data_IF_043349516678
#
_entry.id   IF_043349516678
#
_cell.length_a   1.000
_cell.length_b   1.000
_cell.length_c   1.000
_cell.angle_alpha   90.00
_cell.angle_beta   90.00
_cell.angle_gamma   90.00
#
_symmetry.space_group_name_H-M   'P 1'
#
loop_
_entity.id
_entity.type
_entity.pdbx_description
1 polymer ?
#
# COMPACT_ATOMS: atom_id res chain seq x y z
N UNK A 1 16.12 9.21 -20.40
CA UNK A 1 14.72 8.28 -19.70
C UNK A 1 13.81 8.83 -18.37
N UNK A 2 13.16 9.65 -18.53
CA UNK A 2 12.26 10.49 -17.54
C UNK A 2 11.56 9.63 -17.13
N UNK A 3 11.54 9.08 -15.68
CA UNK A 3 10.53 8.17 -14.87
C UNK A 3 9.37 9.47 -14.33
N UNK A 4 8.37 9.45 -14.95
CA UNK A 4 7.01 10.41 -14.52
C UNK A 4 6.52 9.27 -13.44
N UNK A 5 6.90 9.52 -12.13
CA UNK A 5 6.29 8.80 -11.32
C UNK A 5 4.98 9.44 -10.91
N UNK A 6 4.12 8.47 -10.98
CA UNK A 6 2.79 8.70 -11.08
C UNK A 6 2.42 8.78 -9.60
N UNK A 7 2.11 9.81 -8.75
CA UNK A 7 1.69 10.18 -7.85
C UNK A 7 0.73 9.68 -7.04
N UNK A 8 0.47 8.67 -6.10
CA UNK A 8 -0.31 8.03 -5.67
C UNK A 8 -0.80 8.85 -4.42
N UNK A 9 -2.10 9.80 -5.07
CA UNK A 9 -2.42 10.70 -4.61
C UNK A 9 -3.89 9.77 -3.02
N UNK A 10 -3.03 9.12 -2.50
CA UNK A 10 -3.89 8.60 -0.81
C UNK A 10 -4.56 9.90 -0.24
N UNK A 11 -5.75 9.50 -0.11
CA UNK A 11 -6.53 10.61 1.09
C UNK A 11 -6.89 9.26 1.43
N UNK A 12 -6.22 9.06 2.55
CA UNK A 12 -6.66 7.84 3.47
C UNK A 12 -8.06 8.66 4.53
N UNK A 13 -9.24 9.06 4.25
CA UNK A 13 -9.65 9.41 5.65
C UNK A 13 -10.27 8.35 6.55
N UNK A 14 -9.12 8.15 7.20
CA UNK A 14 -9.71 8.16 8.76
C UNK A 14 -10.29 9.13 9.69
N UNK A 15 -11.59 9.31 9.90
CA UNK A 15 -11.88 10.18 11.05
C UNK A 15 -10.83 10.74 11.68
N UNK A 16 -9.64 11.00 11.89
CA UNK A 16 -8.83 11.74 12.94
C UNK A 16 -7.29 11.93 12.12
N UNK A 17 -7.08 11.82 10.94
CA UNK A 17 -5.66 12.26 10.36
C UNK A 17 -5.84 13.04 8.92
N UNK A 18 -5.58 13.90 8.65
CA UNK A 18 -5.51 14.69 7.34
C UNK A 18 -4.71 14.96 7.05
N UNK A 19 -4.00 14.30 5.80
CA UNK A 19 -2.65 14.83 5.24
C UNK A 19 -2.81 15.40 4.26
N UNK A 20 -1.84 16.70 4.43
CA UNK A 20 -1.77 17.18 3.42
C UNK A 20 -0.20 16.91 2.52
N UNK A 21 -0.34 17.34 1.61
CA UNK A 21 1.12 17.09 0.46
C UNK A 21 1.54 18.30 0.39
N UNK A 22 2.61 19.01 0.95
CA UNK A 22 3.45 20.06 0.79
C UNK A 22 4.59 19.32 -0.88
N UNK A 23 4.57 20.29 -1.42
CA UNK A 23 6.06 20.01 -2.50
C UNK A 23 6.39 21.17 -2.48
N UNK A 24 7.89 20.60 -2.03
CA UNK A 24 8.72 21.70 -2.40
C UNK A 24 9.90 20.65 -2.83
N UNK A 25 10.57 20.89 -4.11
CA UNK A 25 11.54 20.50 -4.90
C UNK A 25 12.70 19.42 -4.19
N UNK A 26 11.90 18.62 -5.33
CA UNK A 26 13.07 16.90 -5.61
C UNK A 26 13.31 16.48 -3.88
N UNK A 27 12.56 16.84 -2.98
CA UNK A 27 12.43 15.44 -1.74
C UNK A 27 10.71 15.66 -1.47
N UNK A 28 10.13 14.79 -1.41
CA UNK A 28 9.03 14.29 -0.95
C UNK A 28 8.48 14.32 0.43
N UNK A 29 8.27 15.41 1.41
CA UNK A 29 8.00 15.36 2.12
C UNK A 29 6.60 15.41 2.91
N UNK A 30 6.34 14.25 3.34
CA UNK A 30 4.95 13.97 3.65
C UNK A 30 4.07 14.41 5.16
N UNK A 31 3.60 15.69 5.32
CA UNK A 31 3.95 16.35 6.64
C UNK A 31 2.16 15.91 7.53
N UNK A 32 1.93 14.89 8.09
CA UNK A 32 0.51 14.94 8.75
C UNK A 32 0.77 15.87 9.44
N UNK A 33 -0.08 16.92 9.50
CA UNK A 33 -1.10 17.94 10.36
C UNK A 33 -1.94 17.52 11.11
N UNK A 34 -2.34 16.98 11.96
CA UNK A 34 -3.65 16.04 13.08
C UNK A 34 -4.29 18.21 13.45
N UNK A 35 -5.16 18.19 12.93
CA UNK A 35 -5.99 19.79 12.77
C UNK A 35 -7.28 19.06 13.02
N UNK A 36 -7.62 19.60 14.98
CA UNK A 36 -9.24 19.54 15.75
C UNK A 36 -8.84 18.39 17.04
N UNK A 37 -7.84 18.33 17.58
CA UNK A 37 -8.44 17.98 19.26
C UNK A 37 -8.29 19.03 19.61
N UNK A 38 -8.98 19.63 20.39
CA UNK A 38 -9.13 20.54 21.48
C UNK A 38 -8.60 20.16 22.97
N UNK A 39 -7.22 20.63 23.15
CA UNK A 39 -6.31 21.14 23.78
C UNK A 39 -5.71 19.49 24.74
N UNK A 40 -5.60 18.38 24.15
CA UNK A 40 -4.98 17.57 24.58
C UNK A 40 -3.40 17.37 23.77
N UNK A 41 -2.37 17.08 24.38
CA UNK A 41 -0.93 16.65 23.60
C UNK A 41 -1.54 15.95 22.64
N UNK A 42 -1.07 16.51 21.47
CA UNK A 42 -0.96 16.06 19.91
C UNK A 42 -0.15 15.30 19.66
N UNK A 43 -0.45 13.68 19.10
CA UNK A 43 0.48 12.91 18.49
C UNK A 43 1.26 13.83 17.20
N UNK A 44 2.50 13.02 17.09
CA UNK A 44 3.00 13.66 15.79
C UNK A 44 3.70 12.64 15.03
N UNK A 45 3.26 12.56 13.79
CA UNK A 45 3.48 11.61 13.07
C UNK A 45 4.42 12.37 11.83
N UNK A 46 5.56 11.30 11.84
CA UNK A 46 6.62 11.92 10.83
C UNK A 46 6.97 10.62 9.60
N UNK A 47 6.53 10.70 8.31
CA UNK A 47 6.95 9.87 7.32
C UNK A 47 8.07 10.16 6.73
N UNK A 48 8.38 9.11 6.60
CA UNK A 48 9.76 9.45 5.49
C UNK A 48 9.55 7.88 4.67
N UNK A 49 10.11 8.30 3.10
CA UNK A 49 10.63 7.77 2.22
C UNK A 49 12.55 7.40 1.89
N UNK A 50 13.06 6.60 3.31
CA UNK A 50 14.35 6.97 3.36
C UNK A 50 14.60 6.03 1.92
N UNK A 51 15.95 5.99 1.05
CA UNK A 51 16.53 5.16 0.69
C UNK A 51 17.57 4.74 1.53
N UNK A 52 17.94 3.42 2.20
CA UNK A 52 18.40 2.88 2.75
C UNK A 52 19.20 2.12 2.24
N UNK A 53 20.55 1.85 2.61
CA UNK A 53 21.77 1.14 1.82
C UNK A 53 22.36 0.22 2.60
N UNK A 54 22.39 -0.76 2.50
CA UNK A 54 22.88 -2.15 3.67
C UNK A 54 24.33 -2.96 2.92
N UNK A 55 25.40 -3.50 3.55
CA UNK A 55 25.77 -4.26 2.84
C UNK A 55 25.92 -5.45 3.66
N UNK A 56 25.64 -6.10 2.31
CA UNK A 56 25.02 -7.61 1.95
C UNK A 56 26.56 -8.29 1.14
N UNK A 57 26.65 -9.59 1.81
CA UNK A 57 27.15 -10.46 0.76
C UNK A 57 26.82 -10.74 -0.34
N UNK A 58 27.55 -11.00 -1.77
CA UNK A 58 26.93 -11.29 -2.72
C UNK A 58 26.33 -12.30 -3.06
N UNK A 59 26.03 -13.65 -1.96
CA UNK A 59 26.06 -14.91 -2.45
C UNK A 59 24.73 -14.92 -1.38
N UNK A 60 24.41 -13.85 -0.58
CA UNK A 60 22.73 -13.17 0.09
C UNK A 60 21.70 -12.59 -1.29
N UNK A 61 22.02 -11.78 -1.88
CA UNK A 61 21.35 -11.56 -2.87
C UNK A 61 20.30 -12.17 -3.34
N UNK A 62 19.20 -11.38 -3.29
CA UNK A 62 18.14 -12.62 -3.98
C UNK A 62 16.84 -11.51 -4.57
N UNK A 63 17.21 -11.55 -6.07
CA UNK A 63 15.82 -10.52 -7.07
C UNK A 63 15.80 -9.17 -6.26
N UNK A 64 14.51 -8.42 -6.27
CA UNK A 64 13.94 -7.84 -5.13
C UNK A 64 13.64 -8.25 -3.93
N UNK A 65 14.26 -9.32 -3.57
CA UNK A 65 13.68 -9.83 -2.01
C UNK A 65 14.79 -9.44 -0.86
N UNK A 66 15.94 -9.07 -1.43
CA UNK A 66 17.08 -9.09 -1.19
C UNK A 66 18.55 -8.19 -1.69
N UNK A 67 18.32 -6.92 -1.33
CA UNK A 67 19.01 -6.21 -2.64
C UNK A 67 19.91 -4.80 -1.14
N UNK A 68 21.03 -4.31 -2.17
CA UNK A 68 21.73 -3.50 -0.92
C UNK A 68 21.24 -2.72 -0.80
N UNK A 69 20.21 -1.76 -2.11
CA UNK A 69 19.75 -0.71 -1.84
C UNK A 69 18.37 -0.64 -1.73
N UNK A 70 17.48 -0.24 -0.96
CA UNK A 70 16.50 -0.60 -0.86
C UNK A 70 15.61 0.73 -0.45
N UNK A 71 14.50 1.62 -1.11
CA UNK A 71 13.51 2.31 -0.22
C UNK A 71 12.74 1.83 0.73
N UNK A 72 12.28 2.21 1.85
CA UNK A 72 11.63 2.07 2.87
C UNK A 72 10.18 3.20 3.47
N UNK A 73 9.38 2.51 3.57
CA UNK A 73 8.38 3.52 4.10
C UNK A 73 8.01 3.32 5.58
N UNK A 74 8.82 4.24 6.18
CA UNK A 74 9.55 4.49 7.30
C UNK A 74 8.53 5.60 7.93
N UNK A 75 8.17 5.47 9.32
CA UNK A 75 7.79 6.75 10.13
C UNK A 75 7.63 6.64 11.53
N UNK A 76 7.78 7.66 12.33
CA UNK A 76 8.35 8.46 13.10
C UNK A 76 6.96 8.66 13.90
N UNK A 77 6.46 7.79 14.96
CA UNK A 77 5.19 8.75 15.81
C UNK A 77 6.01 9.14 17.18
N UNK A 78 5.79 9.95 17.91
CA UNK A 78 5.90 10.66 18.97
C UNK A 78 4.71 10.25 19.28
N UNK A 79 4.91 9.87 20.97
CA UNK A 79 3.42 10.01 22.03
C UNK A 79 3.31 9.99 23.02
N UNK A 80 2.64 10.15 23.90
CA UNK A 80 2.76 10.18 25.42
C UNK A 80 2.68 8.18 25.90
N UNK A 81 3.48 8.38 27.24
CA UNK A 81 3.52 6.59 28.19
C UNK A 81 2.14 6.58 27.71
N UNK A 82 0.98 7.25 27.67
CA UNK A 82 -0.75 7.03 28.10
C UNK A 82 -1.63 6.41 26.97
N UNK A 83 -0.65 7.02 25.68
CA UNK A 83 -1.06 6.87 24.20
C UNK A 83 -0.49 5.93 24.05
N UNK A 84 0.34 5.23 24.01
CA UNK A 84 1.49 4.09 23.59
C UNK A 84 0.80 2.77 22.58
N UNK A 85 -0.49 1.94 23.78
CA UNK A 85 -0.94 1.42 23.25
C UNK A 85 -2.12 1.36 21.87
N UNK A 86 -2.76 2.38 21.81
CA UNK A 86 -3.39 3.20 21.13
C UNK A 86 -2.97 3.59 19.71
N UNK A 87 -1.56 4.16 19.83
CA UNK A 87 -1.22 4.50 18.59
C UNK A 87 -0.32 2.98 17.90
N UNK A 88 0.19 2.16 19.03
CA UNK A 88 0.65 0.60 18.11
C UNK A 88 -1.09 -0.20 17.41
N UNK A 89 -2.38 -0.16 18.34
CA UNK A 89 -3.21 -0.56 17.44
C UNK A 89 -3.62 0.02 16.54
N UNK A 90 -3.61 1.42 16.56
CA UNK A 90 -3.60 2.06 15.12
C UNK A 90 -2.74 1.77 13.89
N UNK A 91 -1.71 1.49 14.45
CA UNK A 91 -0.59 0.89 12.89
C UNK A 91 -0.93 -0.07 12.59
N UNK A 92 -1.45 -1.06 13.63
CA UNK A 92 -1.48 -2.67 12.95
C UNK A 92 -3.03 -2.65 12.54
N UNK A 93 -3.98 -1.74 12.63
CA UNK A 93 -5.09 -1.27 11.80
C UNK A 93 -4.56 -1.00 10.38
N UNK A 94 -4.19 -0.03 10.32
CA UNK A 94 -3.55 0.34 9.08
C UNK A 94 -2.91 -0.84 8.70
N UNK A 95 -1.83 -1.57 9.28
CA UNK A 95 -1.13 -2.64 8.04
C UNK A 95 -1.76 -3.55 7.70
N UNK A 96 -3.13 -3.77 8.88
CA UNK A 96 -3.82 -5.12 8.10
C UNK A 96 -4.84 -4.49 7.34
N UNK A 97 -5.50 -3.14 6.93
CA UNK A 97 -5.92 -3.01 5.96
C UNK A 97 -5.49 -2.68 4.83
N UNK A 98 -4.06 -2.27 4.74
CA UNK A 98 -3.30 -2.34 3.62
C UNK A 98 -2.69 -3.60 3.25
N UNK A 99 -1.85 -5.02 3.81
CA UNK A 99 -2.33 -6.00 3.68
C UNK A 99 -3.14 -6.77 2.56
N UNK A 100 -4.62 -7.07 3.17
CA UNK A 100 -5.65 -7.23 2.79
C UNK A 100 -5.83 -6.59 1.62
N UNK A 101 -5.65 -5.40 1.58
CA UNK A 101 -6.22 -4.53 0.09
C UNK A 101 -5.54 -4.71 -1.06
N UNK A 102 -3.75 -5.58 -0.92
CA UNK A 102 -2.99 -6.13 -1.76
C UNK A 102 -3.18 -7.50 -1.97
N UNK A 103 -4.59 -8.35 -0.83
CA UNK A 103 -4.67 -9.70 -0.98
C UNK A 103 -3.78 -10.32 -0.19
N UNK A 104 -3.26 -9.74 0.89
CA UNK A 104 -2.29 -10.86 1.87
C UNK A 104 -3.25 -10.87 2.91
N UNK A 105 -4.23 -11.88 3.47
CA UNK A 105 -4.81 -12.32 4.61
C UNK A 105 -4.20 -12.73 5.24
N UNK A 106 -3.19 -13.44 4.91
CA UNK A 106 -2.42 -14.50 5.83
C UNK A 106 -1.42 -13.81 6.30
N UNK A 107 -0.78 -13.95 7.62
CA UNK A 107 0.55 -13.40 7.76
C UNK A 107 1.20 -13.94 8.96
N UNK A 108 2.16 -14.08 9.20
CA UNK A 108 2.49 -14.41 10.65
C UNK A 108 3.36 -13.69 11.28
N UNK A 109 2.82 -13.58 12.71
CA UNK A 109 3.38 -12.31 13.83
C UNK A 109 4.53 -12.83 14.97
N UNK A 110 5.05 -11.80 14.90
CA UNK A 110 6.49 -12.27 15.99
C UNK A 110 6.29 -11.16 17.07
N UNK A 111 6.19 -10.85 18.38
CA UNK A 111 6.69 -10.12 19.03
C UNK A 111 8.21 -10.39 19.63
N UNK A 112 8.88 -9.77 19.56
CA UNK A 112 10.92 -9.87 19.09
C UNK A 112 11.47 -8.95 20.65
N UNK A 113 11.54 -9.76 21.29
CA UNK A 113 12.12 -9.16 22.72
C UNK A 113 13.11 -9.23 23.03
N UNK A 114 13.61 -8.82 24.30
CA UNK A 114 15.44 -7.95 24.45
C UNK A 114 15.97 -8.76 24.12
N UNK A 115 17.32 -7.91 22.98
CA UNK A 115 18.41 -8.92 23.33
C UNK A 115 19.33 -8.92 24.59
N UNK A 116 20.71 -9.79 24.40
CA UNK A 116 21.57 -9.74 25.34
C UNK A 116 22.25 -8.70 25.34
N UNK A 117 22.51 -8.01 24.25
CA UNK A 117 23.13 -6.71 24.56
C UNK A 117 21.83 -5.53 23.72
N UNK A 118 21.58 -4.86 24.44
CA UNK A 118 20.51 -3.83 24.82
C UNK A 118 20.86 -2.64 25.81
N UNK A 119 20.23 -1.78 25.29
CA UNK A 119 20.38 -0.63 26.20
C UNK A 119 18.26 0.05 27.11
N UNK A 120 18.42 0.91 27.83
CA UNK A 120 17.66 0.91 28.99
C UNK A 120 17.55 -0.19 30.04
N UNK A 121 17.01 0.66 30.94
CA UNK A 121 16.36 -0.02 32.16
C UNK A 121 15.26 -1.32 31.93
N UNK A 122 15.42 -2.28 32.89
CA UNK A 122 14.30 -3.42 32.70
C UNK A 122 13.00 -3.20 32.65
N UNK A 123 12.31 -2.41 33.90
CA UNK A 123 11.10 -1.40 33.99
C UNK A 123 10.56 -0.79 32.31
N UNK A 124 11.79 -0.22 31.25
CA UNK A 124 11.31 0.41 30.35
C UNK A 124 10.86 -1.02 29.38
N UNK A 125 11.87 -1.90 29.07
CA UNK A 125 11.59 -2.83 28.29
C UNK A 125 10.31 -3.66 28.85
N UNK A 126 10.05 -4.26 30.00
CA UNK A 126 9.03 -4.49 30.42
C UNK A 126 7.87 -3.77 29.95
N UNK A 127 7.70 -2.57 30.17
CA UNK A 127 6.61 -1.51 30.17
C UNK A 127 6.35 -1.56 28.54
N UNK A 128 7.30 -1.40 27.84
CA UNK A 128 7.20 -1.49 26.31
C UNK A 128 6.74 -2.33 25.50
N UNK A 129 7.22 -3.89 25.94
CA UNK A 129 6.72 -5.23 25.59
C UNK A 129 5.13 -5.66 25.64
N UNK A 130 4.69 -4.92 27.42
CA UNK A 130 3.57 -4.87 27.76
C UNK A 130 2.50 -4.32 26.86
N UNK A 131 2.89 -3.29 26.48
CA UNK A 131 2.08 -2.23 25.17
C UNK A 131 2.12 -2.98 24.21
N UNK A 132 2.94 -3.54 23.92
CA UNK A 132 2.79 -4.53 22.37
C UNK A 132 1.75 -5.43 22.19
N UNK A 133 2.54 -5.76 23.67
CA UNK A 133 1.42 -7.29 23.93
C UNK A 133 -0.01 -6.84 24.13
N UNK A 134 -0.08 -5.87 24.60
CA UNK A 134 -1.91 -5.60 24.81
C UNK A 134 -2.26 -4.77 23.36
N UNK A 135 -1.44 -4.41 22.72
CA UNK A 135 -2.26 -4.10 21.49
C UNK A 135 -2.03 -5.40 20.49
N UNK A 136 -1.63 -6.50 20.77
CA UNK A 136 -1.86 -7.52 19.42
C UNK A 136 -3.42 -8.34 20.72
N UNK A 137 -3.39 -8.11 22.07
CA UNK A 137 -4.79 -9.15 22.66
C UNK A 137 -5.77 -8.03 22.29
N UNK A 138 -5.49 -6.83 22.40
CA UNK A 138 -7.03 -6.12 21.69
C UNK A 138 -6.99 -6.08 20.47
N UNK A 139 -6.16 -6.38 19.51
CA UNK A 139 -6.61 -7.08 17.89
C UNK A 139 -7.06 -8.44 17.83
N UNK A 140 -6.81 -9.02 18.77
CA UNK A 140 -7.73 -10.61 19.01
C UNK A 140 -6.06 -11.73 18.03
N UNK A 141 -5.06 -10.90 17.54
CA UNK A 141 -4.03 -11.66 16.65
C UNK A 141 -3.38 -12.60 17.58
N UNK A 142 -2.86 -13.45 17.01
CA UNK A 142 -2.12 -15.13 17.71
C UNK A 142 -0.36 -14.49 16.95
N UNK A 143 0.06 -14.96 17.94
CA UNK A 143 1.71 -14.35 17.79
C UNK A 143 2.32 -15.27 18.20
N UNK A 144 4.16 -15.34 17.95
CA UNK A 144 4.80 -16.36 18.22
C UNK A 144 5.64 -15.14 19.17
N UNK A 145 6.70 -15.34 19.92
CA UNK A 145 7.55 -15.03 20.67
C UNK A 145 9.07 -14.93 19.77
N UNK A 146 9.62 -13.99 19.53
CA UNK A 146 10.69 -14.27 18.81
C UNK A 146 12.07 -13.95 20.07
N UNK A 147 12.71 -14.77 20.91
CA UNK A 147 13.44 -14.65 22.27
C UNK A 147 15.06 -14.02 21.83
N UNK A 148 15.04 -12.83 22.14
CA UNK A 148 16.50 -11.79 21.55
C UNK A 148 16.16 -10.96 20.12
N UNK A 149 15.48 -11.18 19.58
CA UNK A 149 15.05 -10.64 18.44
C UNK A 149 14.20 -8.88 18.08
N UNK A 150 14.55 -8.47 19.28
CA UNK A 150 13.89 -7.18 18.98
C UNK A 150 15.31 -6.08 19.22
N UNK A 151 15.05 -4.94 18.66
CA UNK A 151 16.43 -4.19 18.23
C UNK A 151 17.01 -3.84 19.75
N UNK A 152 18.32 -3.25 19.81
CA UNK A 152 19.47 -2.97 20.81
C UNK A 152 18.13 -1.61 21.89
N UNK A 153 17.57 -1.00 21.19
CA UNK A 153 17.05 -0.22 21.86
C UNK A 153 15.65 0.00 21.91
N UNK A 154 14.98 -1.48 21.89
CA UNK A 154 13.30 -1.32 21.90
C UNK A 154 12.65 -2.45 21.52
N UNK A 155 11.88 -3.34 21.76
CA UNK A 155 10.86 -4.56 21.37
C UNK A 155 10.30 -4.21 19.78
N UNK A 156 9.68 -5.59 19.46
CA UNK A 156 8.93 -4.50 18.24
C UNK A 156 7.93 -5.60 18.48
N UNK A 157 6.92 -5.88 17.10
CA UNK A 157 6.15 -6.73 16.50
C UNK A 157 6.48 -6.50 15.07
N UNK A 158 6.59 -7.93 14.29
CA UNK A 158 7.47 -7.93 12.86
C UNK A 158 5.85 -8.91 12.26
N UNK A 159 5.51 -8.58 11.37
CA UNK A 159 4.72 -8.77 10.66
C UNK A 159 5.10 -9.36 9.29
N UNK A 160 4.97 -10.81 9.28
CA UNK A 160 5.48 -11.41 8.25
C UNK A 160 4.49 -12.13 7.11
N UNK A 161 4.93 -12.07 5.83
CA UNK A 161 4.37 -12.15 4.11
C UNK A 161 4.82 -13.46 4.30
N UNK A 162 4.36 -14.40 3.30
CA UNK A 162 4.70 -15.89 2.18
C UNK A 162 5.16 -15.42 1.33
N UNK A 163 6.11 -15.65 0.48
CA UNK A 163 5.65 -15.86 -1.16
C UNK A 163 5.33 -16.65 -1.66
N UNK A 164 5.18 -17.14 -3.19
CA UNK A 164 4.40 -17.55 -3.57
C UNK A 164 5.03 -19.43 -3.03
N UNK A 165 6.03 -19.66 -2.80
CA UNK A 165 6.74 -20.85 -2.47
C UNK A 165 6.91 -21.27 -0.89
N UNK A 166 6.31 -20.04 0.04
CA UNK A 166 5.94 -20.27 1.23
C UNK A 166 7.06 -19.86 1.86
N UNK A 167 8.24 -19.41 1.38
CA UNK A 167 8.93 -18.72 2.54
C UNK A 167 8.49 -17.50 3.24
N UNK A 168 8.72 -17.38 4.63
CA UNK A 168 8.54 -15.80 5.61
C UNK A 168 9.24 -14.76 5.13
N UNK A 169 8.67 -13.66 4.57
CA UNK A 169 9.12 -12.22 4.68
C UNK A 169 9.03 -11.46 5.71
N UNK A 170 9.68 -10.81 6.45
CA UNK A 170 9.56 -9.70 7.41
C UNK A 170 9.14 -8.34 6.31
N UNK A 171 8.07 -7.77 6.37
CA UNK A 171 7.19 -6.89 5.95
C UNK A 171 6.84 -5.68 6.75
N UNK A 172 6.28 -5.66 7.54
CA UNK A 172 5.79 -4.53 8.27
C UNK A 172 6.58 -4.79 9.58
N UNK A 173 6.30 -3.58 10.46
CA UNK A 173 7.22 -3.56 12.21
C UNK A 173 6.73 -2.37 12.57
N UNK A 174 6.52 -2.87 14.03
CA UNK A 174 5.96 -1.59 15.23
C UNK A 174 7.09 -1.91 15.88
N UNK A 175 7.86 -0.98 16.47
CA UNK A 175 9.01 -1.15 17.27
C UNK A 175 9.02 0.40 18.63
N UNK A 176 8.94 0.27 19.32
CA UNK A 176 9.16 0.92 20.25
C UNK A 176 10.38 1.29 20.80
N UNK A 177 11.34 2.62 20.68
CA UNK A 177 12.10 3.53 21.41
C UNK A 177 11.67 4.25 22.13
N UNK A 178 12.27 4.56 23.28
CA UNK A 178 12.55 5.16 24.11
C UNK A 178 14.07 6.01 24.78
N UNK A 179 15.14 5.24 23.58
CA UNK A 179 16.72 6.10 23.60
C UNK A 179 17.04 6.98 22.59
N UNK A 180 16.40 6.50 21.69
CA UNK A 180 16.29 7.71 20.62
C UNK A 180 15.79 9.24 21.28
N UNK A 181 14.23 9.58 22.01
CA UNK A 181 14.10 10.15 22.13
C UNK A 181 14.72 11.35 23.48
N UNK A 182 15.22 10.38 24.28
CA UNK A 182 16.89 10.39 25.52
C UNK A 182 17.75 10.94 24.78
N UNK A 183 18.47 10.19 24.24
CA UNK A 183 19.29 10.82 23.20
C UNK A 183 19.66 12.26 22.63
N UNK A 184 18.39 12.74 21.54
CA UNK A 184 18.21 13.69 21.25
C UNK A 184 17.56 14.80 22.20
N UNK A 185 17.28 14.96 23.34
CA UNK A 185 17.13 15.65 24.21
C UNK A 185 15.61 15.79 24.58
N UNK A 186 14.81 15.21 23.69
CA UNK A 186 13.42 15.30 23.22
C UNK A 186 12.49 15.49 24.12
N UNK A 187 12.28 16.50 24.43
CA UNK A 187 10.61 16.62 25.86
C UNK A 187 9.19 17.52 25.41
N UNK A 188 8.51 17.06 26.19
CA UNK A 188 6.90 18.04 26.15
C UNK A 188 6.67 18.49 26.95
N UNK A 189 5.89 18.93 27.80
CA UNK A 189 5.03 20.04 27.99
C UNK A 189 3.72 19.51 28.59
N UNK A 190 3.87 18.62 29.74
CA UNK A 190 2.93 17.78 30.33
C UNK A 190 1.93 19.17 30.83
N UNK A 191 0.61 18.09 31.53
CA UNK A 191 -0.84 19.05 31.87
C UNK A 191 -0.62 19.60 32.78
N UNK A 192 0.48 19.32 33.79
CA UNK A 192 0.69 19.96 35.09
C UNK A 192 2.18 20.72 34.88
N UNK A 193 2.41 21.10 33.76
CA UNK A 193 3.78 21.52 33.52
C UNK A 193 4.87 21.50 33.55
N UNK A 194 4.83 20.29 33.86
CA UNK A 194 6.75 19.53 33.67
C UNK A 194 7.03 19.28 32.65
N UNK A 195 8.30 19.03 32.41
CA UNK A 195 9.01 18.42 30.98
C UNK A 195 9.18 17.25 31.34
N UNK A 196 8.61 16.58 30.31
CA UNK A 196 9.23 15.23 30.20
C UNK A 196 9.65 14.35 28.71
N UNK A 197 9.71 12.79 29.17
CA UNK A 197 10.10 12.81 27.33
C UNK A 197 9.04 11.80 26.68
N UNK A 198 9.26 12.05 25.46
CA UNK A 198 7.89 11.13 24.66
C UNK A 198 8.61 10.14 24.21
N UNK A 199 7.66 9.10 23.83
CA UNK A 199 7.65 7.82 23.71
C UNK A 199 8.14 7.38 21.83
N UNK A 200 9.13 7.44 21.46
CA UNK A 200 9.17 7.34 19.43
C UNK A 200 8.96 5.61 19.32
N UNK A 201 7.60 5.52 18.16
CA UNK A 201 7.15 4.62 17.77
C UNK A 201 7.47 4.21 16.11
N UNK A 202 8.46 3.62 15.85
CA UNK A 202 9.10 3.42 14.74
C UNK A 202 8.33 2.36 13.89
N UNK A 203 7.88 3.04 12.79
CA UNK A 203 6.73 1.95 11.91
C UNK A 203 7.18 1.73 10.79
N UNK A 204 6.96 0.73 9.60
CA UNK A 204 7.10 0.75 8.67
C UNK A 204 6.03 -0.74 8.21
N UNK A 205 4.95 -0.18 7.00
CA UNK A 205 4.29 -1.42 7.09
C UNK A 205 4.44 -2.26 5.50
N UNK A 206 5.23 -1.84 4.43
CA UNK A 206 5.75 -2.37 3.29
C UNK A 206 6.95 -2.94 3.78
N UNK A 207 8.01 -2.08 4.57
CA UNK A 207 8.99 -2.63 4.88
C UNK A 207 10.15 -2.34 3.56
N UNK A 208 10.82 -2.88 2.87
CA UNK A 208 11.64 -2.87 1.82
C UNK A 208 10.14 -2.75 0.47
N UNK A 209 10.16 -1.41 -0.08
CA UNK A 209 9.12 -1.39 -1.11
C UNK A 209 9.19 -2.48 -2.52
N UNK A 210 10.45 -2.54 -2.53
CA UNK A 210 11.34 -3.53 -3.61
C UNK A 210 10.66 -5.19 -3.16
N UNK A 211 11.08 -5.34 -1.82
CA UNK A 211 10.78 -6.84 -1.47
C UNK A 211 9.19 -7.06 -1.45
N UNK A 212 8.48 -6.16 -1.21
CA UNK A 212 6.93 -6.01 -1.16
C UNK A 212 6.49 -6.28 -2.63
N UNK A 213 7.30 -5.15 -3.47
CA UNK A 213 6.46 -5.32 -4.73
C UNK A 213 6.96 -6.91 -5.31
N UNK A 214 8.19 -7.90 -5.30
CA UNK A 214 8.50 -8.31 -5.52
C UNK A 214 7.77 -9.87 -5.31
N UNK A 215 6.89 -9.48 -3.96
CA UNK A 215 6.44 -10.37 -3.53
C UNK A 215 4.91 -10.38 -4.09
N UNK A 216 4.45 -9.38 -4.31
CA UNK A 216 3.27 -9.02 -4.89
C UNK A 216 3.19 -9.88 -6.55
N UNK A 217 4.15 -9.28 -6.99
CA UNK A 217 4.38 -10.09 -8.41
C UNK A 217 4.31 -11.56 -8.57
N UNK A 218 4.95 -12.33 -7.31
CA UNK A 218 4.84 -13.59 -7.21
C UNK A 218 3.59 -13.64 -6.95
N UNK A 219 2.96 -13.61 -5.86
CA UNK A 219 1.45 -13.62 -5.57
C UNK A 219 0.61 -13.50 -6.39
N UNK A 220 0.38 -13.03 -7.41
CA UNK A 220 -0.52 -12.11 -8.22
C UNK A 220 -0.23 -13.09 -9.68
N UNK A 221 1.21 -13.95 -9.61
CA UNK A 221 1.69 -14.02 -11.08
C UNK A 221 1.63 -12.85 -12.16
N UNK A 222 1.55 -11.73 -11.41
CA UNK A 222 1.71 -10.06 -12.40
C UNK A 222 0.04 -10.31 -12.99
N UNK A 223 -1.15 -10.86 -12.60
CA UNK A 223 -2.32 -10.48 -12.61
C UNK A 223 -2.85 -9.62 -11.74
N UNK A 224 -2.70 -8.25 -11.72
CA UNK A 224 -2.47 -7.20 -11.11
C UNK A 224 -4.51 -7.15 -10.82
N UNK A 225 -5.00 -6.76 -9.58
CA UNK A 225 -6.74 -6.48 -9.78
C UNK A 225 -6.48 -5.14 -10.26
N UNK A 226 -7.74 -4.98 -10.83
CA UNK A 226 -8.01 -3.40 -11.70
C UNK A 226 -7.07 -2.53 -10.81
N UNK A 227 -7.56 -1.66 -9.59
CA UNK A 227 -6.96 -0.76 -9.14
C UNK A 227 -5.58 -0.87 -9.10
N UNK A 228 -4.67 -1.68 -9.23
CA UNK A 228 -3.15 -1.57 -9.08
C UNK A 228 -2.77 -1.77 -10.82
N UNK A 229 -3.61 -2.32 -11.30
CA UNK A 229 -2.63 -2.73 -13.05
C UNK A 229 -2.49 -2.02 -13.49
N UNK A 230 -0.94 -1.76 -14.01
CA UNK A 230 -0.12 -0.51 -14.67
C UNK A 230 -1.15 0.13 -16.32
N UNK A 231 -1.83 -1.12 -16.47
CA UNK A 231 -2.93 -0.97 -17.43
C UNK A 231 -4.10 -1.46 -17.07
N UNK A 232 -5.17 -0.52 -16.87
CA UNK A 232 -6.72 -0.78 -16.15
C UNK A 232 -7.14 -0.87 -17.55
N UNK A 233 -7.54 -0.30 -18.96
CA UNK A 233 -8.06 -0.36 -19.84
C UNK A 233 -7.38 -0.26 -20.80
N UNK A 234 -7.56 -1.23 -21.75
CA UNK A 234 -6.78 -1.42 -23.44
C UNK A 234 -7.93 -0.81 -24.06
N UNK A 235 -7.88 -0.23 -24.88
CA UNK A 235 -8.48 0.64 -26.47
C UNK A 235 -8.12 -0.29 -27.55
N UNK A 236 -8.71 -1.44 -28.12
CA UNK A 236 -8.90 -1.99 -29.82
C UNK A 236 -9.08 -1.41 -30.50
N UNK A 237 -8.77 -0.46 -31.40
CA UNK A 237 -9.51 -0.25 -32.24
C UNK A 237 -9.55 -1.23 -33.66
N UNK A 238 -10.74 -1.64 -34.12
CA UNK A 238 -10.95 -2.75 -35.66
C UNK A 238 -10.09 -1.79 -36.49
N UNK A 239 -10.23 -0.79 -36.96
CA UNK A 239 -9.71 0.26 -38.21
C UNK A 239 -8.94 1.88 -37.47
N UNK A 240 -8.37 1.90 -38.90
CA UNK A 240 -7.57 3.02 -38.54
C UNK A 240 -8.57 4.23 -38.25
N UNK A 241 -9.77 4.35 -38.59
CA UNK A 241 -10.59 5.26 -38.84
C UNK A 241 -11.73 5.36 -37.49
N UNK A 242 -11.48 5.16 -36.65
CA UNK A 242 -11.70 4.80 -34.65
C UNK A 242 -10.47 5.47 -34.45
N UNK A 243 -9.15 5.42 -34.95
CA UNK A 243 -8.43 6.02 -34.15
C UNK A 243 -8.25 6.72 -33.08
N UNK A 244 -8.63 8.16 -33.74
CA UNK A 244 -8.63 9.48 -33.26
C UNK A 244 -9.49 9.49 -32.05
N UNK A 245 -11.00 8.79 -32.03
CA UNK A 245 -11.65 8.39 -31.23
C UNK A 245 -11.33 7.63 -30.08
N UNK A 246 -10.32 6.99 -30.41
CA UNK A 246 -9.74 5.89 -29.64
C UNK A 246 -9.16 7.16 -28.67
N UNK A 247 -8.62 7.78 -28.99
CA UNK A 247 -7.65 9.15 -28.83
C UNK A 247 -8.27 9.94 -27.79
N UNK A 248 -8.88 10.27 -27.79
CA UNK A 248 -10.06 10.92 -27.46
C UNK A 248 -10.94 10.59 -26.02
N UNK A 249 -11.07 8.85 -26.01
CA UNK A 249 -11.23 8.22 -24.83
C UNK A 249 -10.65 8.21 -24.12
N UNK A 250 -8.71 8.05 -24.37
CA UNK A 250 -8.20 7.83 -23.71
C UNK A 250 -7.57 9.16 -22.89
N UNK A 251 -8.08 10.24 -23.43
CA UNK A 251 -7.85 11.47 -22.83
C UNK A 251 -8.83 11.52 -21.82
N UNK A 252 -9.62 11.74 -21.76
CA UNK A 252 -11.31 11.54 -20.63
C UNK A 252 -10.90 10.68 -19.80
N UNK A 253 -10.61 9.47 -19.99
CA UNK A 253 -9.73 8.31 -18.98
C UNK A 253 -9.10 8.74 -18.17
N UNK A 254 -7.99 9.27 -18.58
CA UNK A 254 -6.70 9.60 -17.92
C UNK A 254 -7.20 10.76 -17.22
N UNK A 255 -7.82 12.06 -17.48
CA UNK A 255 -8.43 12.73 -16.71
C UNK A 255 -9.07 12.08 -15.53
N UNK A 256 -9.96 11.03 -15.49
CA UNK A 256 -10.52 10.43 -14.63
C UNK A 256 -9.27 9.71 -13.49
N UNK A 257 -8.24 9.60 -13.80
CA UNK A 257 -7.59 8.80 -13.10
C UNK A 257 -7.02 7.74 -13.70
N UNK A 258 -7.67 7.03 -14.78
CA UNK A 258 -7.80 5.78 -15.14
C UNK A 258 -6.36 5.13 -15.98
N UNK A 259 -5.88 4.21 -16.01
CA UNK A 259 -4.27 4.21 -17.02
C UNK A 259 -4.79 3.35 -17.85
N UNK A 260 -4.70 3.89 -18.99
CA UNK A 260 -5.40 3.82 -20.82
C UNK A 260 -4.04 3.87 -21.32
N UNK A 261 -4.52 2.70 -22.24
CA UNK A 261 -3.43 2.39 -23.42
C UNK A 261 -4.73 2.66 -24.55
N UNK A 262 -3.51 2.89 -25.94
CA UNK A 262 -4.54 2.32 -26.84
C UNK A 262 -3.69 1.55 -27.93
N UNK A 263 -4.16 0.67 -28.46
CA UNK A 263 -3.47 -0.15 -29.27
C UNK A 263 -2.97 0.63 -30.83
N UNK A 264 -2.06 0.20 -31.03
CA UNK A 264 -1.84 0.95 -32.79
C UNK A 264 -2.60 0.60 -34.03
N UNK A 265 -3.25 -0.14 -33.73
CA UNK A 265 -4.13 -0.43 -34.55
C UNK A 265 -3.49 -1.65 -35.66
N UNK A 266 -2.18 -1.96 -35.77
CA UNK A 266 -1.68 -2.64 -37.34
C UNK A 266 -1.69 -4.31 -37.39
N UNK A 267 -2.92 -4.52 -36.15
CA UNK A 267 -2.84 -6.08 -36.32
C UNK A 267 -4.29 -6.47 -36.31
N UNK A 268 -4.40 -7.31 -36.83
CA UNK A 268 -5.80 -7.86 -36.68
C UNK A 268 -6.49 -8.31 -35.22
N UNK A 269 -7.97 -7.90 -35.09
CA UNK A 269 -8.38 -7.24 -33.61
C UNK A 269 -8.00 -8.79 -32.62
N UNK A 270 -7.98 -10.47 -33.49
CA UNK A 270 -7.99 -11.28 -32.82
C UNK A 270 -6.38 -11.23 -31.89
N UNK A 271 -5.49 -10.57 -32.88
CA UNK A 271 -4.03 -10.56 -32.43
C UNK A 271 -3.83 -9.35 -31.22
N UNK A 272 -4.68 -8.11 -31.29
CA UNK A 272 -4.30 -7.55 -30.05
C UNK A 272 -5.44 -7.90 -29.07
N UNK A 273 -6.25 -8.49 -29.21
CA UNK A 273 -6.61 -9.23 -27.92
C UNK A 273 -5.55 -10.34 -27.10
N UNK A 274 -5.46 -10.72 -28.00
CA UNK A 274 -3.99 -12.08 -27.15
C UNK A 274 -3.06 -11.47 -26.63
N UNK A 275 -2.60 -10.13 -27.60
CA UNK A 275 -1.16 -9.30 -27.05
C UNK A 275 -1.66 -8.54 -25.13
N UNK A 276 -2.97 -8.18 -25.33
CA UNK A 276 -3.86 -7.87 -24.45
C UNK A 276 -3.61 -8.70 -23.23
N UNK A 277 -4.14 -9.75 -23.32
CA UNK A 277 -4.62 -10.77 -22.42
C UNK A 277 -2.78 -11.45 -22.04
N UNK A 278 -1.85 -11.47 -22.89
CA UNK A 278 -0.57 -11.43 -22.61
C UNK A 278 -0.11 -10.45 -21.61
N UNK A 279 0.37 -9.55 -21.61
CA UNK A 279 0.73 -8.34 -21.22
C UNK A 279 -0.47 -8.09 -19.44
N UNK A 280 -1.61 -9.11 -19.43
CA UNK A 280 -2.47 -9.20 -18.02
C UNK A 280 -3.27 -7.87 -18.10
N UNK A 281 -3.30 -7.15 -19.12
CA UNK A 281 -4.85 -6.24 -19.00
C UNK A 281 -6.00 -6.74 -18.58
N UNK A 282 -6.23 -6.09 -17.46
CA UNK A 282 -7.39 -6.56 -17.12
C UNK A 282 -8.81 -6.80 -17.65
N UNK A 283 -8.88 -5.26 -18.68
CA UNK A 283 -10.20 -4.88 -18.82
C UNK A 283 -9.67 -4.18 -20.47
N UNK A 284 -10.26 -4.56 -21.81
CA UNK A 284 -10.47 -3.98 -22.80
C UNK A 284 -10.97 -3.89 -23.30
N UNK A 285 -11.57 -3.04 -24.53
CA UNK A 285 -12.71 -2.29 -24.96
C UNK A 285 -12.33 -2.20 -26.36
N UNK A 286 -13.53 -2.54 -27.21
CA UNK A 286 -12.68 -3.31 -28.71
C UNK A 286 -13.71 -1.54 -29.22
N UNK A 287 -13.62 -1.27 -30.12
CA UNK A 287 -13.91 -0.03 -30.89
C UNK A 287 -13.91 -0.42 -32.28
N UNK A 288 -14.98 -0.45 -33.29
CA UNK A 288 -15.41 -0.13 -34.69
C UNK A 288 -15.88 0.69 -34.55
N UNK A 289 -16.56 1.13 -35.93
CA UNK A 289 -17.29 1.98 -36.51
C UNK A 289 -18.64 2.43 -35.97
N UNK A 290 -19.26 1.06 -35.61
CA UNK A 290 -20.64 1.09 -35.24
C UNK A 290 -20.57 1.64 -33.42
N UNK A 291 -19.02 1.60 -33.12
CA UNK A 291 -19.09 1.82 -31.24
C UNK A 291 -18.66 3.64 -31.33
N UNK A 292 -18.29 4.05 -32.16
CA UNK A 292 -17.97 4.92 -32.80
C UNK A 292 -19.17 6.15 -32.84
N UNK A 293 -19.79 5.66 -33.91
CA UNK A 293 -21.54 6.07 -34.56
C UNK A 293 -22.33 6.44 -32.97
N UNK A 294 -22.37 5.04 -32.29
CA UNK A 294 -23.16 4.95 -31.17
C UNK A 294 -22.42 5.60 -29.99
N UNK A 295 -21.73 5.81 -29.84
CA UNK A 295 -20.75 6.63 -28.64
C UNK A 295 -20.66 5.40 -27.13
N UNK A 296 -20.52 3.69 -27.98
CA UNK A 296 -20.19 3.38 -27.07
C UNK A 296 -19.22 2.41 -26.90
N UNK A 297 -18.66 1.39 -26.61
CA UNK A 297 -17.66 0.34 -26.08
C UNK A 297 -17.75 -1.08 -26.11
N UNK A 298 -17.29 -1.64 -26.99
CA UNK A 298 -17.71 -3.56 -26.19
C UNK A 298 -16.66 -3.79 -25.79
N UNK A 299 -17.12 -4.23 -24.24
CA UNK A 299 -16.04 -4.53 -23.07
C UNK A 299 -15.69 -5.63 -22.71
N UNK A 300 -14.50 -5.57 -22.91
CA UNK A 300 -14.18 -7.54 -22.55
C UNK A 300 -13.29 -7.49 -21.14
N UNK A 301 -13.61 -8.56 -20.64
CA UNK A 301 -12.66 -8.81 -19.22
C UNK A 301 -11.85 -10.23 -19.61
N UNK A 302 -10.72 -9.74 -19.33
CA UNK A 302 -9.41 -11.11 -19.26
C UNK A 302 -9.92 -12.25 -18.62
N UNK A 303 -10.59 -12.02 -17.32
CA UNK A 303 -10.80 -13.00 -16.62
C UNK A 303 -12.84 -13.38 -16.91
N UNK A 304 -13.72 -12.61 -16.81
CA UNK A 304 -14.98 -12.63 -17.70
C UNK A 304 -15.31 -12.60 -18.44
N UNK A 305 -14.22 -12.67 -19.74
CA UNK A 305 -14.96 -12.82 -20.89
C UNK A 305 -15.74 -11.49 -21.72
N UNK A 306 -16.78 -11.65 -22.49
CA UNK A 306 -17.40 -10.33 -23.03
C UNK A 306 -18.32 -10.14 -21.60
N UNK A 307 -18.81 -8.70 -21.48
CA UNK A 307 -19.09 -7.95 -20.91
C UNK A 307 -20.24 -7.38 -21.01
N UNK A 308 -20.24 -6.90 -22.84
CA UNK A 308 -21.38 -6.25 -23.48
C UNK A 308 -20.54 -5.07 -23.47
N UNK A 309 -21.54 -4.30 -24.33
CA UNK A 309 -21.80 -2.62 -24.33
C UNK A 309 -21.64 -1.76 -23.49
N UNK A 310 -21.22 -0.49 -23.33
CA UNK A 310 -20.94 0.53 -22.42
C UNK A 310 -21.08 1.84 -22.73
N UNK A 311 -21.84 2.91 -22.83
CA UNK A 311 -21.69 4.12 -22.55
C UNK A 311 -20.11 4.58 -22.55
N UNK A 312 -19.56 5.39 -22.87
CA UNK A 312 -18.10 5.91 -22.28
C UNK A 312 -18.40 6.45 -20.84
N UNK A 313 -19.46 7.20 -20.81
CA UNK A 313 -19.47 7.65 -19.44
C UNK A 313 -19.79 6.94 -18.30
N UNK A 314 -20.52 5.92 -18.57
CA UNK A 314 -20.71 4.87 -17.71
C UNK A 314 -19.70 3.90 -17.45
N UNK A 315 -19.02 3.55 -18.61
CA UNK A 315 -17.60 2.97 -18.15
C UNK A 315 -16.57 3.74 -17.34
N UNK A 316 -16.29 4.96 -17.28
CA UNK A 316 -15.46 6.04 -16.82
C UNK A 316 -16.27 6.19 -15.22
N UNK A 317 -17.67 6.14 -15.27
CA UNK A 317 -18.16 6.01 -13.91
C UNK A 317 -17.50 4.55 -13.29
N UNK A 318 -18.02 3.89 -13.58
CA UNK A 318 -17.71 2.24 -13.01
C UNK A 318 -16.67 1.74 -12.73
N UNK A 319 -15.50 1.85 -13.28
CA UNK A 319 -14.19 2.15 -13.68
C UNK A 319 -13.76 3.15 -12.07
N UNK A 320 -14.17 4.15 -11.95
CA UNK A 320 -13.80 4.95 -10.62
C UNK A 320 -14.13 4.34 -9.50
N UNK A 321 -15.43 3.75 -9.63
CA UNK A 321 -15.88 2.70 -8.37
C UNK A 321 -15.44 1.90 -7.97
N UNK A 322 -14.78 0.79 -8.99
CA UNK A 322 -14.24 -0.20 -8.74
C UNK A 322 -12.58 0.15 -8.74
N UNK A 323 -12.15 0.88 -8.78
CA UNK A 323 -10.57 1.45 -7.93
C UNK A 323 -11.15 1.60 -6.91
N UNK A 324 -11.93 2.43 -6.50
CA UNK A 324 -11.83 3.16 -5.15
C UNK A 324 -12.39 2.17 -4.02
N UNK A 325 -13.55 0.70 -4.94
CA UNK A 325 -13.70 -0.12 -3.38
C UNK A 325 -12.64 -1.54 -3.75
N UNK A 326 -11.73 -1.04 -4.71
CA UNK A 326 -10.79 -2.49 -4.96
C UNK A 326 -11.72 -3.66 -4.99
N UNK A 327 -12.61 -3.34 -6.18
CA UNK A 327 -13.27 -4.87 -6.73
C UNK A 327 -13.10 -5.23 -7.67
N UNK A 328 -13.58 -5.94 -8.25
CA UNK A 328 -13.63 -6.72 -9.82
C UNK A 328 -14.28 -5.33 -10.78
N UNK A 329 -13.87 -5.27 -11.86
CA UNK A 329 -15.04 -4.50 -12.91
C UNK A 329 -16.02 -6.03 -13.60
N UNK A 330 -17.29 -5.64 -13.22
CA UNK A 330 -18.26 -6.98 -13.47
C UNK A 330 -19.72 -6.20 -15.06
N UNK A 331 -20.39 -6.94 -14.87
CA UNK A 331 -21.39 -6.17 -15.87
C UNK A 331 -21.98 -5.80 -15.29
N UNK A 332 -22.50 -4.74 -15.56
CA UNK A 332 -23.90 -3.76 -14.38
C UNK A 332 -24.67 -4.49 -14.49
N UNK A 333 -25.25 -4.49 -13.25
CA UNK A 333 -26.44 -5.01 -12.76
C UNK A 333 -26.69 -6.69 -12.31
N UNK A 334 -25.32 -7.11 -12.26
CA UNK A 334 -25.45 -8.40 -11.73
C UNK A 334 -25.08 -7.94 -10.40
N UNK A 335 -26.09 -8.71 -9.32
CA UNK A 335 -26.28 -8.52 -8.08
C UNK A 335 -25.51 -9.61 -7.79
N UNK A 336 -24.52 -9.70 -6.73
CA UNK A 336 -23.61 -11.07 -6.61
C UNK A 336 -24.46 -11.82 -5.49
N UNK A 337 -25.33 -13.11 -6.47
CA UNK A 337 -25.51 -14.35 -5.92
C UNK A 337 -24.92 -14.57 -5.00
N UNK A 338 -24.83 -14.61 -3.98
CA UNK A 338 -24.35 -15.26 -2.64
C UNK A 338 -23.81 -16.77 -2.99
N UNK A 339 -22.82 -16.71 -3.19
CA UNK A 339 -22.44 -18.50 -3.21
C UNK A 339 -22.81 -18.90 -1.65
N UNK A 340 -23.56 -19.44 -1.03
CA UNK A 340 -23.72 -20.26 0.05
C UNK A 340 -23.19 -21.15 -0.55
N UNK A 341 -22.53 -21.93 0.05
CA UNK A 341 -22.11 -23.10 0.46
C UNK A 341 -20.22 -22.67 1.39
#
# INVERSE_FOLDING_TARGET
MIYHYVGLNWVLYTGKYCAVQCRISEEVYFHFISSFVPRSISVSCHVFQPRRFRYERSGTLHGLMRVRGFTQDDAHIYCLPEQLQDEIVAVLDLTETILTRFGFNKYDIMLSTRPEKSVGSDDIWEAATKALEGALKVKGWEYGIDEGGGAFYGPKIDVKIRDAIGRQWQCSTVQCDFNLPDRFGLEYVSADGTREQPIMVHRAIFGSIERFFGILIENTEGDFPLWLAPTQLKLLPVTDAVQDFCQDIAKKAAKAGIRVEVDRGNERLAKQIRNAEQQRVPIMAVVGVKEMETGTLAIRSRKLGDLGSFSVEDLLAEFGNCVDEAKEFTKMGMVEEKSED
#
